data_IF_849253386662
#
_entry.id   IF_849253386662
#
_cell.length_a   1.000
_cell.length_b   1.000
_cell.length_c   1.000
_cell.angle_alpha   90.00
_cell.angle_beta   90.00
_cell.angle_gamma   90.00
#
_symmetry.space_group_name_H-M   'P 1'
#
loop_
_entity.id
_entity.type
_entity.pdbx_description
1 polymer ?
#
# COMPACT_ATOMS: atom_id res chain seq x y z
N UNK A 1 4.35 1.40 11.78
CA UNK A 1 3.97 0.39 12.64
C UNK A 1 3.83 -0.61 11.46
N UNK A 2 2.63 -0.41 10.44
CA UNK A 2 2.15 -1.16 9.17
C UNK A 2 3.15 -1.65 8.59
N UNK A 3 4.34 -0.62 8.39
CA UNK A 3 5.89 -0.96 7.53
C UNK A 3 6.68 -2.11 7.85
N UNK A 4 6.90 -1.89 9.45
CA UNK A 4 7.59 -2.86 10.32
C UNK A 4 6.77 -4.10 10.27
N UNK A 5 5.16 -3.71 10.46
CA UNK A 5 4.96 -5.48 10.17
C UNK A 5 5.20 -6.12 9.28
N UNK A 6 5.26 -5.45 7.95
CA UNK A 6 4.87 -5.62 6.80
C UNK A 6 6.68 -6.59 6.61
N UNK A 7 7.16 -6.12 6.66
CA UNK A 7 8.27 -7.11 6.52
C UNK A 7 8.72 -8.63 6.93
N UNK A 8 8.50 -8.72 8.33
CA UNK A 8 8.55 -10.63 8.20
C UNK A 8 7.30 -10.98 7.38
N UNK A 9 6.05 -10.71 7.32
CA UNK A 9 5.41 -10.75 6.59
C UNK A 9 5.78 -10.97 5.44
N UNK A 10 6.41 -10.05 5.00
CA UNK A 10 7.09 -10.39 3.29
C UNK A 10 8.23 -11.09 2.97
N UNK A 11 8.83 -11.54 3.69
CA UNK A 11 9.76 -12.70 4.00
C UNK A 11 8.88 -13.97 3.99
N UNK A 12 7.94 -14.76 4.86
CA UNK A 12 7.16 -15.27 4.62
C UNK A 12 6.12 -15.06 3.43
N UNK A 13 5.85 -14.27 2.61
CA UNK A 13 5.04 -14.73 1.99
C UNK A 13 6.36 -14.74 0.51
N UNK A 14 7.37 -14.23 0.28
CA UNK A 14 8.13 -14.19 -0.96
C UNK A 14 8.45 -15.90 -0.50
N UNK A 15 9.11 -16.95 0.41
CA UNK A 15 9.06 -17.98 0.32
C UNK A 15 7.69 -19.00 -0.01
N UNK A 16 6.46 -18.39 -0.14
CA UNK A 16 5.81 -18.91 -0.79
C UNK A 16 5.14 -18.27 -2.06
N UNK A 17 5.88 -17.63 -2.40
CA UNK A 17 5.27 -16.86 -3.90
C UNK A 17 6.69 -16.62 -4.65
N UNK A 18 6.79 -16.84 -6.12
CA UNK A 18 7.55 -17.07 -6.45
C UNK A 18 7.98 -15.52 -7.63
N UNK A 19 6.62 -14.98 -7.55
CA UNK A 19 6.59 -13.76 -8.60
C UNK A 19 6.14 -12.44 -7.23
N UNK A 20 7.18 -11.21 -7.89
CA UNK A 20 7.07 -10.09 -7.27
C UNK A 20 5.87 -9.42 -7.56
N UNK A 21 5.42 -9.02 -8.35
CA UNK A 21 4.01 -8.99 -8.74
C UNK A 21 3.11 -9.31 -7.38
N UNK A 22 3.15 -11.01 -7.82
CA UNK A 22 2.23 -11.62 -6.64
C UNK A 22 2.08 -11.29 -5.08
N UNK A 23 3.60 -11.11 -5.11
CA UNK A 23 3.80 -10.55 -3.93
C UNK A 23 3.42 -9.36 -3.07
N UNK A 24 3.42 -8.37 -4.09
CA UNK A 24 2.61 -6.98 -3.95
C UNK A 24 1.11 -6.98 -4.34
N UNK A 25 0.45 -8.01 -4.89
CA UNK A 25 -0.73 -8.07 -5.19
C UNK A 25 -1.12 -8.30 -3.37
N UNK A 26 -0.68 -9.43 -2.90
CA UNK A 26 -0.99 -10.06 -1.23
C UNK A 26 -0.84 -9.02 -0.86
N UNK A 27 -0.06 -8.24 -0.58
CA UNK A 27 0.65 -7.09 0.63
C UNK A 27 -0.69 -6.25 0.25
N UNK A 28 -0.81 -5.76 -1.08
CA UNK A 28 -1.91 -4.61 -0.96
C UNK A 28 -3.09 -5.31 -0.63
N UNK A 29 -3.45 -6.65 -1.05
CA UNK A 29 -5.12 -7.29 -0.55
C UNK A 29 -4.75 -7.15 1.29
N UNK A 30 -3.80 -7.35 1.83
CA UNK A 30 -3.09 -7.44 3.12
C UNK A 30 -3.57 -6.36 3.80
N UNK A 31 -3.05 -4.81 3.34
CA UNK A 31 -2.77 -3.66 3.55
C UNK A 31 -4.47 -3.08 3.54
N UNK A 32 -5.26 -3.49 2.57
CA UNK A 32 -6.22 -3.04 2.65
C UNK A 32 -7.80 -4.13 3.43
N UNK A 33 -7.37 -4.91 3.76
CA UNK A 33 -8.36 -5.93 4.56
C UNK A 33 -7.56 -5.71 5.70
N UNK A 34 -6.53 -5.34 6.13
CA UNK A 34 -6.45 -4.98 7.88
C UNK A 34 -6.72 -3.11 7.85
N UNK A 35 -6.51 -2.35 7.38
CA UNK A 35 -7.04 -1.27 7.46
C UNK A 35 -8.64 -0.84 7.19
N UNK A 36 -8.99 -1.45 6.48
CA UNK A 36 -10.69 -1.58 6.30
C UNK A 36 -11.31 -2.14 8.03
N UNK A 37 -10.94 -3.16 8.45
CA UNK A 37 -11.18 -3.77 9.79
C UNK A 37 -11.13 -2.84 10.71
N UNK A 38 -9.72 -2.79 10.91
CA UNK A 38 -9.65 -1.56 12.13
C UNK A 38 -9.86 0.19 11.72
N UNK A 39 -10.63 0.70 10.72
CA UNK A 39 -11.53 1.53 10.58
C UNK A 39 -12.42 1.62 10.73
N UNK A 40 -13.23 0.26 9.92
CA UNK A 40 -15.21 0.01 10.75
C UNK A 40 -14.71 -0.11 12.15
N UNK A 41 -14.04 -0.69 12.95
CA UNK A 41 -14.63 -1.47 14.01
C UNK A 41 -13.86 0.01 14.79
N UNK A 42 -13.00 0.62 15.04
CA UNK A 42 -12.34 1.60 16.06
C UNK A 42 -12.13 2.98 15.20
N UNK A 43 -12.53 3.39 13.81
CA UNK A 43 -12.43 4.71 13.41
C UNK A 43 -10.63 4.91 13.02
N UNK A 44 -9.70 3.91 14.10
CA UNK A 44 -8.36 4.00 14.19
C UNK A 44 -7.26 3.19 13.44
N UNK A 45 -6.52 2.83 13.01
CA UNK A 45 -5.48 2.24 12.53
C UNK A 45 -4.07 2.26 13.87
N UNK A 46 -3.73 1.52 14.21
CA UNK A 46 -2.86 1.86 15.49
C UNK A 46 -1.73 2.86 15.29
N UNK A 47 -1.11 3.00 13.88
CA UNK A 47 -0.39 3.93 14.38
C UNK A 47 -1.12 5.93 14.04
N UNK A 48 -2.28 5.42 14.11
CA UNK A 48 -3.39 6.78 14.30
C UNK A 48 -3.51 7.30 15.44
N UNK A 49 -3.44 6.01 16.46
CA UNK A 49 -4.24 5.92 17.73
C UNK A 49 -2.55 6.55 18.11
N UNK A 50 -1.48 5.95 17.55
CA UNK A 50 -0.35 6.88 18.41
C UNK A 50 0.06 8.16 18.30
N UNK A 51 -1.00 8.76 17.21
CA UNK A 51 -0.87 10.02 16.54
C UNK A 51 -2.23 10.99 17.17
N UNK A 52 -2.65 10.11 17.87
CA UNK A 52 -4.00 11.15 19.02
C UNK A 52 -4.88 10.90 17.10
N UNK A 53 -4.98 10.54 16.67
CA UNK A 53 -6.33 10.64 15.27
C UNK A 53 -7.19 9.67 15.44
N UNK A 54 -8.70 10.43 14.80
CA UNK A 54 -9.49 9.54 14.67
C UNK A 54 -10.05 9.92 12.97
N UNK A 55 -10.83 8.62 12.26
CA UNK A 55 -11.68 9.06 11.76
C UNK A 55 -12.75 8.65 11.47
N UNK A 56 -13.79 9.86 11.20
CA UNK A 56 -15.18 10.22 11.03
C UNK A 56 -15.89 10.24 9.40
N UNK A 57 -17.21 9.45 9.51
CA UNK A 57 -17.90 10.12 8.58
C UNK A 57 -17.72 11.71 7.99
N UNK A 58 -18.21 12.16 7.17
CA UNK A 58 -18.40 13.70 6.60
C UNK A 58 -19.89 14.42 7.22
N UNK A 59 -20.93 13.04 7.42
CA UNK A 59 -21.94 13.61 8.56
C UNK A 59 -21.77 13.53 9.87
N UNK A 60 -20.30 13.78 10.47
CA UNK A 60 -20.20 13.27 11.66
C UNK A 60 -20.25 11.80 12.57
N UNK A 61 -20.83 11.06 12.10
CA UNK A 61 -20.62 9.93 12.91
C UNK A 61 -19.70 9.01 12.28
N UNK A 62 -19.56 7.20 12.74
CA UNK A 62 -18.20 6.63 12.68
C UNK A 62 -18.28 6.06 11.16
N UNK A 63 -17.15 5.27 10.76
CA UNK A 63 -17.02 5.36 9.33
C UNK A 63 -17.99 3.68 9.51
N UNK A 64 -18.55 3.99 8.14
CA UNK A 64 -19.50 2.39 7.88
C UNK A 64 -18.05 1.65 6.92
N UNK A 65 -18.45 0.05 7.31
CA UNK A 65 -17.64 -0.41 6.36
C UNK A 65 -17.27 -0.43 4.92
N UNK A 66 -18.38 -0.02 4.33
CA UNK A 66 -18.61 0.51 2.83
C UNK A 66 -17.77 1.46 2.61
N UNK A 67 -17.82 2.79 3.56
CA UNK A 67 -17.22 3.73 3.21
C UNK A 67 -15.13 2.87 3.93
N UNK A 68 -15.08 2.77 5.08
CA UNK A 68 -13.38 2.01 5.23
C UNK A 68 -13.00 1.23 4.79
N UNK A 69 -13.74 0.38 3.40
CA UNK A 69 -13.16 -0.46 2.64
C UNK A 69 -12.20 0.56 1.41
N UNK A 70 -13.60 1.34 0.77
CA UNK A 70 -13.79 1.72 -0.67
C UNK A 70 -12.13 2.93 -0.13
N UNK A 71 -12.31 3.57 1.13
CA UNK A 71 -11.09 4.43 1.40
C UNK A 71 -10.14 3.57 1.18
N UNK A 72 -10.02 2.66 1.92
CA UNK A 72 -8.72 1.64 2.18
C UNK A 72 -8.18 1.17 0.77
N UNK A 73 -9.12 0.88 -0.08
CA UNK A 73 -8.87 0.09 -1.75
C UNK A 73 -8.44 1.74 -2.27
N UNK A 74 -8.40 2.71 -2.48
CA UNK A 74 -8.32 3.85 -2.91
C UNK A 74 -6.67 4.53 -2.47
N UNK A 75 -6.34 4.15 -1.19
CA UNK A 75 -5.73 4.92 -0.76
C UNK A 75 -4.05 3.99 -0.90
N UNK A 76 -4.33 2.49 -0.67
CA UNK A 76 -3.56 1.46 -0.85
C UNK A 76 -3.41 1.26 -2.64
N UNK A 77 -4.52 1.83 -3.67
CA UNK A 77 -3.82 1.71 -4.90
C UNK A 77 -3.09 2.39 -5.56
N UNK A 78 -3.06 3.35 -4.37
CA UNK A 78 -1.82 4.57 -4.94
C UNK A 78 -0.73 4.51 -5.03
N UNK A 79 -0.65 3.70 -3.97
CA UNK A 79 0.63 2.97 -3.38
C UNK A 79 1.02 1.68 -4.40
N UNK A 80 0.69 0.43 -3.97
CA UNK A 80 0.52 -0.60 -4.61
C UNK A 80 0.67 -0.95 -6.05
N UNK A 81 -0.08 0.27 -6.43
CA UNK A 81 -0.73 -0.03 -7.88
C UNK A 81 0.80 0.33 -9.02
N UNK A 82 1.70 1.16 -8.79
CA UNK A 82 2.47 1.36 -9.08
C UNK A 82 3.67 0.55 -8.93
N UNK A 83 3.80 0.36 -8.00
CA UNK A 83 4.53 -1.08 -7.13
C UNK A 83 4.59 -2.19 -7.64
N UNK A 84 3.06 -2.98 -8.19
CA UNK A 84 2.79 -3.72 -8.99
C UNK A 84 3.22 -4.07 -10.28
N UNK A 85 3.11 -2.79 -10.79
CA UNK A 85 3.59 -2.38 -12.37
C UNK A 85 5.05 -2.61 -12.61
N UNK A 86 5.73 -2.19 -11.63
CA UNK A 86 7.23 -1.69 -11.32
C UNK A 86 7.72 -3.63 -11.35
N UNK A 87 6.79 -4.16 -10.52
CA UNK A 87 7.00 -5.60 -10.32
C UNK A 87 7.19 -6.49 -11.14
N UNK A 88 5.93 -6.15 -12.41
CA UNK A 88 5.76 -7.32 -13.43
C UNK A 88 7.33 -6.54 -14.54
N UNK A 89 7.42 -5.49 -14.82
CA UNK A 89 8.69 -4.90 -15.20
C UNK A 89 9.96 -5.68 -14.98
N UNK A 90 10.29 -5.82 -13.38
CA UNK A 90 11.18 -6.87 -12.85
C UNK A 90 10.44 -8.09 -13.56
N UNK A 91 11.07 -8.81 -14.14
CA UNK A 91 11.23 -10.77 -14.46
C UNK A 91 10.60 -11.07 -13.64
N UNK A 92 10.21 -12.48 -13.83
CA UNK A 92 9.89 -13.40 -13.00
C UNK A 92 11.49 -13.63 -12.14
N UNK A 93 11.34 -13.30 -10.67
CA UNK A 93 12.99 -13.42 -9.38
C UNK A 93 13.06 -14.90 -10.27
N UNK A 94 14.17 -15.52 -10.10
CA UNK A 94 14.67 -16.41 -10.10
C UNK A 94 14.38 -17.61 -9.12
N UNK A 95 12.99 -18.54 -8.72
CA UNK A 95 12.82 -19.01 -7.98
C UNK A 95 13.32 -20.24 -8.27
N UNK A 96 13.76 -20.45 -8.85
CA UNK A 96 14.15 -22.38 -8.47
C UNK A 96 14.66 -22.31 -6.66
N UNK A 97 13.46 -22.41 -5.83
CA UNK A 97 14.21 -22.78 -4.76
C UNK A 97 15.31 -24.26 -4.59
N UNK A 98 14.88 -25.34 -6.04
CA UNK A 98 15.74 -26.18 -6.20
C UNK A 98 17.50 -25.98 -6.52
N UNK A 99 17.32 -24.39 -6.61
CA UNK A 99 18.51 -24.16 -7.28
C UNK A 99 19.33 -23.37 -5.99
N UNK A 100 18.77 -23.48 -4.48
CA UNK A 100 19.33 -23.17 -3.66
C UNK A 100 20.53 -24.02 -3.01
N UNK A 101 21.69 -23.70 -3.08
CA UNK A 101 22.78 -24.85 -2.58
C UNK A 101 23.66 -25.27 -4.28
N UNK A 102 22.85 -25.66 -5.07
CA UNK A 102 23.79 -26.09 -6.37
C UNK A 102 24.48 -24.70 -6.57
N UNK A 103 25.42 -24.66 -7.56
CA UNK A 103 27.04 -24.07 -8.04
C UNK A 103 26.44 -23.52 -9.10
N UNK A 104 25.22 -23.57 -9.79
CA UNK A 104 24.17 -22.72 -10.35
C UNK A 104 24.57 -21.15 -10.64
N UNK A 105 24.90 -20.86 -11.67
CA UNK A 105 24.63 -19.34 -12.02
C UNK A 105 23.54 -18.72 -11.87
N UNK A 106 24.11 -17.40 -10.50
CA UNK A 106 22.57 -16.99 -10.75
C UNK A 106 22.82 -15.57 -12.18
N UNK A 107 21.28 -16.25 -12.24
CA UNK A 107 20.13 -15.17 -13.85
C UNK A 107 20.49 -13.99 -13.06
N UNK A 108 21.38 -13.53 -13.90
CA UNK A 108 20.89 -11.66 -13.69
C UNK A 108 19.72 -11.62 -13.86
N UNK A 109 18.48 -11.04 -13.21
CA UNK A 109 17.06 -10.41 -13.69
C UNK A 109 17.68 -9.20 -14.76
N UNK A 110 17.17 -9.87 -16.19
CA UNK A 110 17.09 -8.54 -17.03
C UNK A 110 16.19 -7.96 -16.33
N UNK A 111 16.71 -6.16 -16.39
CA UNK A 111 16.13 -5.08 -16.03
C UNK A 111 16.07 -4.63 -17.42
N UNK A 112 13.79 -3.89 -17.47
CA UNK A 112 13.79 -3.65 -17.93
C UNK A 112 14.31 -2.00 -17.96
N UNK A 113 14.69 -1.87 -19.52
CA UNK A 113 15.58 -0.47 -19.66
C UNK A 113 14.81 0.72 -19.07
N UNK A 114 13.41 0.41 -19.11
CA UNK A 114 12.23 1.77 -18.52
C UNK A 114 12.01 1.65 -17.26
N UNK A 115 12.72 0.70 -15.88
CA UNK A 115 12.81 1.01 -14.56
C UNK A 115 13.14 1.76 -14.13
N UNK A 116 14.01 2.66 -14.23
CA UNK A 116 13.91 4.12 -13.78
C UNK A 116 12.97 5.23 -14.30
N UNK A 117 12.58 4.85 -15.09
CA UNK A 117 11.40 5.76 -15.73
C UNK A 117 10.19 5.23 -14.87
N UNK A 118 9.69 4.47 -14.54
CA UNK A 118 8.57 3.63 -13.82
C UNK A 118 8.97 4.11 -12.03
N UNK A 119 10.37 4.21 -11.56
CA UNK A 119 10.25 5.00 -10.70
C UNK A 119 10.00 6.40 -10.36
N UNK A 120 10.72 7.25 -11.35
CA UNK A 120 10.44 8.48 -11.14
C UNK A 120 8.62 8.76 -11.76
N UNK A 121 8.17 8.12 -12.37
CA UNK A 121 6.75 8.10 -12.23
C UNK A 121 6.10 7.86 -11.07
N UNK A 122 6.16 7.08 -10.86
CA UNK A 122 5.87 6.31 -8.98
C UNK A 122 6.08 7.30 -8.59
N UNK A 123 7.35 8.13 -7.97
CA UNK A 123 7.83 8.70 -7.47
C UNK A 123 7.11 10.64 -7.49
N UNK A 124 6.77 11.06 -8.86
CA UNK A 124 6.09 12.37 -9.67
C UNK A 124 4.62 11.92 -8.86
N UNK A 125 4.24 10.66 -8.99
CA UNK A 125 2.56 10.53 -8.69
C UNK A 125 2.15 10.98 -7.14
N UNK A 126 2.95 10.09 -6.23
CA UNK A 126 3.36 10.46 -4.91
C UNK A 126 3.17 12.10 -4.05
N UNK A 127 4.48 12.51 -5.10
CA UNK A 127 4.59 14.18 -4.85
C UNK A 127 3.14 14.88 -5.26
N UNK A 128 2.56 14.30 -6.48
CA UNK A 128 1.69 14.86 -6.99
C UNK A 128 -0.09 14.99 -5.71
N UNK A 129 -0.06 13.47 -5.41
CA UNK A 129 -1.10 13.25 -4.19
C UNK A 129 -0.56 14.20 -3.30
N UNK A 130 0.37 14.43 -2.84
CA UNK A 130 1.06 14.78 -1.54
C UNK A 130 0.60 16.56 -2.13
N UNK A 131 0.88 17.56 -2.94
CA UNK A 131 0.29 18.38 -3.85
C UNK A 131 -0.64 18.99 -3.67
N UNK A 132 -1.89 17.71 -4.46
CA UNK A 132 -3.35 17.88 -4.34
C UNK A 132 -4.02 17.92 -3.12
N UNK A 133 -3.26 16.85 -1.77
CA UNK A 133 -3.49 16.66 -0.67
C UNK A 133 -3.49 18.41 0.06
N UNK A 134 -2.48 18.96 0.13
CA UNK A 134 -2.20 20.24 1.16
C UNK A 134 -2.57 21.25 -0.29
N UNK A 135 -2.79 21.77 -0.98
CA UNK A 135 -3.98 22.04 -1.29
C UNK A 135 -5.12 22.27 -1.72
N UNK A 136 -6.17 21.24 -0.95
CA UNK A 136 -7.08 21.14 -0.84
C UNK A 136 -7.65 22.27 0.60
N UNK A 137 -8.80 22.71 0.25
CA UNK A 137 -8.53 23.98 1.85
C UNK A 137 -8.59 23.37 2.47
N UNK A 138 -9.25 21.87 2.95
CA UNK A 138 -9.41 21.21 4.73
C UNK A 138 -7.90 20.12 4.85
N UNK A 139 -7.08 20.15 3.68
CA UNK A 139 -6.17 19.47 3.56
C UNK A 139 -6.29 18.09 3.51
N UNK A 140 -7.60 17.68 2.92
CA UNK A 140 -8.05 16.39 2.99
C UNK A 140 -7.84 15.08 1.54
N UNK A 141 -6.88 14.23 1.77
CA UNK A 141 -6.65 12.86 1.15
C UNK A 141 -7.95 13.32 -0.18
N UNK A 142 -7.12 12.87 -1.40
CA UNK A 142 -8.64 11.92 -2.45
C UNK A 142 -9.05 10.88 -2.12
N UNK A 143 -8.66 9.62 -1.13
CA UNK A 143 -9.34 8.79 -0.32
C UNK A 143 -10.13 9.40 0.62
N UNK A 144 -9.67 10.01 0.93
CA UNK A 144 -10.98 10.59 1.94
C UNK A 144 -12.29 11.26 1.51
N UNK A 145 -11.77 12.27 0.44
CA UNK A 145 -13.01 12.24 -0.57
C UNK A 145 -14.03 11.90 -0.92
N UNK A 146 -13.45 10.64 -1.41
CA UNK A 146 -14.18 9.40 -2.14
C UNK A 146 -14.40 8.94 -1.45
N UNK A 147 -14.67 8.56 -0.34
CA UNK A 147 -14.84 7.62 0.56
C UNK A 147 -15.91 8.22 1.89
N UNK A 148 -15.99 9.63 1.36
CA UNK A 148 -17.36 10.56 2.39
C UNK A 148 -16.64 10.11 3.56
N UNK A 149 -14.95 10.62 4.42
CA UNK A 149 -14.38 10.03 5.62
C UNK A 149 -13.55 11.18 5.67
N UNK A 150 -13.32 12.26 6.82
CA UNK A 150 -12.88 12.98 7.65
C UNK A 150 -11.54 12.56 8.44
N UNK A 151 -10.67 13.34 8.76
CA UNK A 151 -9.57 12.81 10.10
C UNK A 151 -9.68 14.21 11.12
N UNK A 152 -9.86 13.60 12.42
CA UNK A 152 -10.04 14.86 13.25
C UNK A 152 -8.77 14.10 14.59
N UNK A 153 -8.38 15.79 15.39
CA UNK A 153 -7.35 15.07 16.34
C UNK A 153 -8.23 14.45 17.45
N UNK A 154 -8.01 13.57 18.13
CA UNK A 154 -8.06 12.73 19.18
C UNK A 154 -8.21 13.72 20.89
N UNK A 155 -8.03 14.70 21.61
CA UNK A 155 -7.23 15.20 22.37
C UNK A 155 -7.71 14.23 23.68
#
# INVERSE_FOLDING_TARGET
>A
MLELAMWPLGLAIRELTPSAAVLRLLQFVIAVFYSSVFLAERGQTPGKIMASLRMLSTDGGPLNQRQAVVRSVIKWAWVFGPLVLMALAIGPLPTNVQQIGTEAPLVEPEMDPLMGVYGFLTAGLWLALLVITRRHRDHQAPHDRVAGAMVIKVQ
#
